data_IF_872327610969
#
_entry.id   IF_872327610969
#
_cell.length_a   1.000
_cell.length_b   1.000
_cell.length_c   1.000
_cell.angle_alpha   90.00
_cell.angle_beta   90.00
_cell.angle_gamma   90.00
#
_symmetry.space_group_name_H-M   'P 1'
#
loop_
_entity.id
_entity.type
_entity.pdbx_description
1 polymer ?
#
# COMPACT_ATOMS: atom_id res chain seq x y z
N UNK A 1 -13.99 17.64 -50.66
CA UNK A 1 -14.43 17.06 -52.17
C UNK A 1 -15.40 15.76 -50.90
N UNK A 2 -16.39 15.21 -52.26
CA UNK A 2 -17.17 13.98 -51.62
C UNK A 2 -17.03 12.66 -52.39
N UNK A 3 -17.47 11.59 -51.87
CA UNK A 3 -17.17 10.36 -52.03
C UNK A 3 -16.19 9.38 -52.66
N UNK A 4 -16.11 8.27 -53.22
CA UNK A 4 -16.78 6.88 -52.52
C UNK A 4 -16.04 6.13 -51.58
N UNK A 5 -16.16 5.53 -50.78
CA UNK A 5 -16.99 3.84 -51.02
C UNK A 5 -16.00 2.47 -51.36
N UNK A 6 -15.84 1.43 -51.09
CA UNK A 6 -17.22 1.05 -50.25
C UNK A 6 -16.62 -0.39 -49.50
N UNK A 7 -17.86 -1.02 -48.46
CA UNK A 7 -17.95 -2.76 -48.38
C UNK A 7 -16.55 -2.97 -47.45
N UNK A 8 -16.59 -3.94 -46.56
CA UNK A 8 -16.06 -4.66 -45.97
C UNK A 8 -17.04 -5.18 -44.75
N UNK A 9 -18.01 -5.77 -44.86
CA UNK A 9 -19.07 -5.92 -44.49
C UNK A 9 -19.22 -7.43 -44.06
N UNK A 10 -18.09 -8.14 -43.85
CA UNK A 10 -18.71 -10.12 -43.58
C UNK A 10 -17.96 -10.11 -42.11
N UNK A 11 -18.51 -10.96 -41.77
CA UNK A 11 -18.06 -12.35 -40.49
C UNK A 11 -18.67 -11.93 -38.90
N UNK A 12 -19.81 -12.08 -39.58
CA UNK A 12 -20.70 -12.71 -37.73
C UNK A 12 -21.69 -13.71 -38.38
N UNK A 13 -20.46 -15.15 -37.61
CA UNK A 13 -21.02 -16.09 -37.67
C UNK A 13 -20.21 -17.21 -36.71
N UNK A 14 -20.71 -18.02 -35.98
CA UNK A 14 -21.28 -18.27 -34.81
C UNK A 14 -21.19 -18.77 -33.70
N UNK A 15 -21.66 -18.37 -32.79
CA UNK A 15 -21.71 -18.74 -31.26
C UNK A 15 -23.00 -18.61 -30.62
N UNK A 16 -24.28 -19.51 -30.39
CA UNK A 16 -24.89 -19.18 -29.00
C UNK A 16 -24.62 -20.68 -28.65
N UNK A 17 -24.98 -20.53 -27.10
CA UNK A 17 -25.86 -21.43 -26.21
C UNK A 17 -26.03 -19.93 -25.08
N UNK A 18 -27.71 -20.23 -24.74
CA UNK A 18 -28.08 -20.74 -24.05
C UNK A 18 -27.69 -21.40 -22.59
N UNK A 19 -28.21 -21.21 -21.77
CA UNK A 19 -29.70 -21.43 -21.35
C UNK A 19 -29.90 -20.18 -19.73
N UNK A 20 -31.15 -20.27 -19.50
CA UNK A 20 -31.18 -19.60 -18.22
C UNK A 20 -31.90 -20.90 -17.00
N UNK A 21 -31.65 -20.56 -16.25
CA UNK A 21 -31.82 -21.32 -14.73
C UNK A 21 -31.86 -19.97 -13.74
N UNK A 22 -33.51 -19.92 -12.89
CA UNK A 22 -32.89 -18.95 -12.04
C UNK A 22 -34.42 -19.44 -11.23
N UNK A 23 -33.67 -19.83 -9.51
CA UNK A 23 -34.73 -20.31 -8.57
C UNK A 23 -34.03 -19.29 -7.42
N UNK A 24 -35.40 -18.74 -6.64
CA UNK A 24 -34.59 -18.14 -5.36
C UNK A 24 -35.64 -18.87 -3.77
N UNK A 25 -34.60 -18.28 -3.13
CA UNK A 25 -35.38 -18.38 -1.78
C UNK A 25 -35.18 -19.83 -0.65
N UNK A 26 -34.63 -20.20 0.00
CA UNK A 26 -35.03 -19.37 1.27
C UNK A 26 -34.02 -20.30 2.59
N UNK A 27 -33.75 -19.55 4.19
CA UNK A 27 -33.79 -20.01 5.06
C UNK A 27 -32.68 -19.82 5.73
N UNK A 28 -32.36 -20.07 6.77
CA UNK A 28 -31.15 -21.73 7.22
C UNK A 28 -29.91 -20.72 8.29
N UNK A 29 -30.53 -20.14 9.74
CA UNK A 29 -29.38 -19.11 10.35
C UNK A 29 -28.72 -20.29 10.67
N UNK A 30 -26.96 -20.05 10.99
CA UNK A 30 -25.92 -20.41 11.44
C UNK A 30 -24.35 -19.86 12.34
N UNK A 31 -24.72 -19.23 13.25
CA UNK A 31 -23.95 -18.46 13.86
C UNK A 31 -23.14 -20.01 14.73
N UNK A 32 -21.70 -20.15 14.63
CA UNK A 32 -21.09 -20.52 14.84
C UNK A 32 -19.77 -19.79 15.56
N UNK A 33 -19.26 -19.05 16.29
CA UNK A 33 -18.09 -18.48 16.81
C UNK A 33 -16.72 -19.61 16.81
N UNK A 34 -15.77 -19.31 16.00
CA UNK A 34 -14.21 -19.81 16.08
C UNK A 34 -14.16 -19.13 17.43
N UNK A 35 -13.43 -19.22 18.60
CA UNK A 35 -12.77 -18.96 19.49
C UNK A 35 -11.10 -19.50 19.67
N UNK A 36 -10.15 -19.18 19.32
CA UNK A 36 -8.97 -19.73 19.78
C UNK A 36 -8.42 -19.64 21.33
N UNK A 37 -8.37 -20.20 22.48
CA UNK A 37 -7.23 -19.68 23.37
C UNK A 37 -6.55 -20.81 23.30
N UNK A 38 -5.23 -20.21 23.76
CA UNK A 38 -3.85 -21.57 23.79
C UNK A 38 -3.59 -22.43 24.59
N UNK A 39 -2.64 -22.75 24.76
CA UNK A 39 -1.58 -23.23 25.79
C UNK A 39 -1.73 -24.49 26.22
N UNK A 40 -0.83 -25.28 26.31
CA UNK A 40 0.68 -26.50 27.18
C UNK A 40 -0.01 -27.65 28.26
N UNK A 41 1.08 -28.23 28.53
CA UNK A 41 1.02 -29.44 29.17
C UNK A 41 0.39 -30.59 28.82
N UNK A 42 1.28 -31.57 28.47
CA UNK A 42 1.80 -33.11 28.99
C UNK A 42 2.09 -33.14 30.47
N UNK A 43 2.14 -34.51 31.32
CA UNK A 43 1.88 -35.36 30.96
C UNK A 43 1.36 -36.63 32.07
N UNK A 44 1.77 -37.75 31.88
CA UNK A 44 1.48 -38.97 32.70
C UNK A 44 0.54 -40.03 32.82
N UNK A 45 1.39 -41.06 32.86
CA UNK A 45 0.63 -42.19 32.63
C UNK A 45 -0.05 -42.94 33.71
N UNK A 46 -1.15 -43.86 33.28
CA UNK A 46 -2.13 -44.50 34.01
C UNK A 46 -1.78 -46.35 33.19
N UNK A 47 -1.01 -47.39 33.70
CA UNK A 47 -1.65 -48.29 34.52
C UNK A 47 -2.88 -49.22 34.05
N UNK A 48 -2.85 -50.31 34.20
CA UNK A 48 -2.02 -51.62 34.76
C UNK A 48 -1.78 -53.09 34.05
N UNK A 49 -1.03 -53.88 34.86
CA UNK A 49 -1.83 -54.70 35.49
C UNK A 49 -1.08 -55.93 36.36
N UNK A 50 -1.20 -55.93 37.34
CA UNK A 50 -0.32 -57.43 38.47
C UNK A 50 -1.44 -57.91 39.31
N UNK A 51 -1.15 -58.71 40.02
CA UNK A 51 -0.46 -59.34 41.16
C UNK A 51 0.19 -60.21 40.90
N UNK A 52 0.74 -61.42 42.02
CA UNK A 52 0.82 -61.70 42.80
C UNK A 52 2.33 -62.82 43.28
N UNK A 53 3.39 -62.11 44.20
CA UNK A 53 2.60 -62.32 45.59
C UNK A 53 2.26 -64.16 46.01
N UNK A 54 2.97 -65.04 46.75
CA UNK A 54 4.09 -64.54 48.04
C UNK A 54 5.00 -65.56 48.41
N UNK A 55 6.40 -66.09 48.80
CA UNK A 55 6.52 -66.93 50.12
C UNK A 55 8.46 -66.99 50.60
N UNK A 56 8.53 -66.80 51.83
CA UNK A 56 9.41 -66.95 52.42
C UNK A 56 11.01 -66.75 52.39
N UNK A 57 11.39 -65.74 53.27
CA UNK A 57 13.38 -65.97 53.11
C UNK A 57 13.07 -67.42 54.61
N UNK A 58 13.98 -67.73 54.73
CA UNK A 58 15.65 -67.00 55.30
C UNK A 58 16.69 -67.57 54.80
N UNK A 59 18.00 -66.85 55.35
CA UNK A 59 19.32 -66.84 56.10
C UNK A 59 20.50 -68.08 55.74
N UNK A 60 21.33 -67.63 56.12
CA UNK A 60 22.61 -68.43 56.33
C UNK A 60 23.52 -69.28 55.74
N UNK A 61 24.41 -68.36 54.63
CA UNK A 61 25.90 -68.67 54.89
C UNK A 61 26.90 -70.26 54.43
N UNK A 62 27.78 -69.64 53.57
CA UNK A 62 29.23 -70.84 53.26
C UNK A 62 28.42 -72.25 52.77
N UNK A 63 29.45 -72.56 51.77
CA UNK A 63 29.74 -74.02 51.16
C UNK A 63 30.82 -73.64 50.03
N UNK A 64 31.91 -73.57 49.86
CA UNK A 64 32.75 -74.05 48.52
C UNK A 64 32.84 -75.21 48.00
N UNK A 65 32.68 -74.83 46.29
CA UNK A 65 33.59 -76.17 45.77
C UNK A 65 33.07 -75.07 44.12
N UNK A 66 34.41 -75.36 43.90
CA UNK A 66 34.50 -74.67 42.29
C UNK A 66 34.51 -75.46 40.94
N UNK A 67 33.97 -74.61 39.54
CA UNK A 67 33.47 -75.35 38.62
C UNK A 67 34.07 -74.31 37.59
N UNK A 68 35.08 -74.57 36.96
CA UNK A 68 35.77 -73.22 36.19
C UNK A 68 34.06 -73.76 34.33
N UNK A 69 33.78 -72.51 34.15
CA UNK A 69 33.17 -72.68 32.57
C UNK A 69 34.29 -72.91 31.75
N UNK A 70 33.82 -73.69 30.36
CA UNK A 70 35.38 -74.16 29.79
C UNK A 70 35.15 -73.07 28.99
N UNK A 71 37.12 -72.57 28.89
CA UNK A 71 37.35 -71.90 27.89
C UNK A 71 36.32 -71.62 26.41
N UNK A 72 35.83 -72.73 25.74
CA UNK A 72 35.19 -72.34 24.67
C UNK A 72 33.81 -71.04 24.32
N UNK A 73 33.44 -71.55 25.90
CA UNK A 73 32.24 -70.15 25.76
C UNK A 73 32.37 -68.94 25.74
N UNK A 74 34.02 -68.35 26.21
CA UNK A 74 34.62 -67.42 26.52
C UNK A 74 35.17 -66.91 24.98
N UNK A 75 35.65 -67.95 24.56
CA UNK A 75 35.80 -67.81 23.31
C UNK A 75 34.88 -67.28 21.82
N UNK A 76 33.64 -68.50 22.20
CA UNK A 76 32.86 -68.72 21.11
C UNK A 76 32.21 -67.05 21.63
N UNK A 77 31.83 -66.36 22.82
CA UNK A 77 31.27 -65.14 23.04
C UNK A 77 32.33 -64.19 22.45
N UNK A 78 33.61 -64.01 22.61
CA UNK A 78 34.21 -63.26 21.95
C UNK A 78 34.06 -63.16 20.30
N UNK A 79 34.17 -64.43 19.47
CA UNK A 79 33.96 -64.34 18.05
C UNK A 79 32.56 -63.61 17.64
N UNK A 80 31.80 -63.98 18.52
CA UNK A 80 30.54 -63.18 18.31
C UNK A 80 30.36 -62.02 18.16
N UNK A 81 31.06 -61.78 19.34
CA UNK A 81 31.14 -59.81 19.64
C UNK A 81 32.00 -59.26 18.54
N UNK A 82 32.87 -60.05 18.12
CA UNK A 82 33.55 -59.43 16.94
C UNK A 82 33.19 -59.59 15.92
N UNK A 83 32.76 -60.78 15.22
CA UNK A 83 31.51 -60.56 14.24
C UNK A 83 30.60 -59.33 14.23
N UNK A 84 29.71 -59.61 15.59
CA UNK A 84 29.15 -58.62 15.34
C UNK A 84 29.59 -57.05 15.24
N UNK A 85 30.70 -56.74 15.74
CA UNK A 85 31.02 -55.51 15.44
C UNK A 85 31.88 -55.98 14.22
N UNK A 86 32.45 -56.71 13.16
CA UNK A 86 33.14 -56.18 12.01
C UNK A 86 31.80 -55.84 11.14
N UNK A 87 30.15 -56.76 11.67
CA UNK A 87 29.01 -56.55 10.85
C UNK A 87 28.06 -54.91 10.89
N UNK A 88 28.52 -54.51 12.34
CA UNK A 88 28.65 -52.92 12.35
C UNK A 88 29.35 -51.92 12.15
N UNK A 89 30.68 -52.48 11.59
CA UNK A 89 31.89 -51.46 11.03
C UNK A 89 31.35 -51.42 9.62
N UNK A 90 31.51 -53.03 9.25
CA UNK A 90 30.70 -52.51 7.89
C UNK A 90 29.56 -52.16 7.24
N UNK A 91 28.18 -52.03 8.02
CA UNK A 91 27.13 -51.56 8.15
C UNK A 91 27.85 -49.74 7.76
N UNK A 92 27.98 -49.61 9.59
CA UNK A 92 28.33 -48.20 9.38
C UNK A 92 29.24 -47.48 8.06
N UNK A 93 30.67 -48.39 7.83
CA UNK A 93 30.97 -47.79 6.54
C UNK A 93 30.01 -47.84 5.15
N UNK A 94 29.32 -48.61 5.10
CA UNK A 94 28.22 -49.25 3.94
C UNK A 94 27.26 -48.10 3.86
N UNK A 95 26.91 -47.70 5.07
CA UNK A 95 25.65 -46.71 5.26
C UNK A 95 26.44 -45.29 6.05
N UNK A 96 27.70 -45.44 5.45
CA UNK A 96 27.85 -43.91 5.21
C UNK A 96 27.10 -43.48 4.20
N UNK A 97 26.36 -42.36 4.22
CA UNK A 97 25.60 -42.12 2.92
C UNK A 97 26.88 -41.40 2.15
N UNK A 98 26.44 -42.48 0.90
CA UNK A 98 27.46 -41.85 -0.32
C UNK A 98 27.29 -39.77 -0.24
N UNK A 99 27.81 -38.97 -0.09
CA UNK A 99 28.29 -37.73 -0.36
C UNK A 99 28.10 -37.60 -1.78
N UNK A 100 26.88 -37.70 -2.39
CA UNK A 100 25.88 -37.54 -2.89
C UNK A 100 25.74 -35.90 -2.27
N UNK A 101 26.56 -35.29 -2.08
CA UNK A 101 26.32 -33.64 -2.01
C UNK A 101 25.09 -33.88 -3.11
N UNK A 102 23.67 -33.12 -2.12
CA UNK A 102 22.82 -33.42 -2.84
C UNK A 102 22.80 -31.86 -4.18
N UNK A 103 23.18 -32.33 -4.76
CA UNK A 103 23.92 -31.64 -6.10
C UNK A 103 23.61 -30.39 -6.15
N UNK A 104 23.93 -29.26 -5.85
CA UNK A 104 22.80 -27.70 -5.51
C UNK A 104 21.75 -27.95 -6.81
N UNK A 105 20.14 -27.61 -6.08
CA UNK A 105 19.39 -28.14 -7.15
C UNK A 105 19.37 -26.85 -8.14
N UNK A 106 18.98 -27.85 -9.59
CA UNK A 106 18.94 -26.99 -10.80
C UNK A 106 18.62 -25.07 -10.24
N UNK A 107 17.40 -25.33 -9.53
CA UNK A 107 16.79 -24.09 -9.24
C UNK A 107 17.71 -23.17 -8.45
N UNK A 108 17.93 -23.93 -7.24
CA UNK A 108 19.41 -23.33 -6.49
C UNK A 108 20.16 -22.47 -7.32
N UNK A 109 21.08 -22.95 -8.62
CA UNK A 109 22.04 -22.93 -9.38
C UNK A 109 21.93 -21.85 -10.27
N UNK A 110 20.51 -21.67 -10.89
CA UNK A 110 19.87 -20.97 -11.31
C UNK A 110 19.41 -19.20 -10.55
N UNK A 111 18.73 -20.00 -9.69
CA UNK A 111 18.66 -18.90 -8.53
C UNK A 111 19.71 -17.80 -8.27
N UNK A 112 21.02 -18.35 -8.27
CA UNK A 112 22.22 -18.31 -7.73
C UNK A 112 22.93 -17.02 -8.74
N UNK A 113 22.85 -17.74 -9.27
CA UNK A 113 23.45 -16.88 -11.20
C UNK A 113 22.60 -16.42 -11.26
N UNK A 114 21.38 -16.16 -11.31
CA UNK A 114 20.27 -15.20 -11.00
C UNK A 114 20.44 -13.94 -10.17
N UNK A 115 20.70 -14.05 -9.09
CA UNK A 115 20.80 -13.01 -7.85
C UNK A 115 22.47 -11.90 -7.68
N UNK A 116 23.25 -13.08 -8.56
CA UNK A 116 24.55 -12.57 -8.44
C UNK A 116 24.49 -11.84 -9.91
N UNK A 117 23.60 -11.73 -11.17
CA UNK A 117 23.50 -10.90 -12.11
C UNK A 117 22.78 -9.53 -11.69
N UNK A 118 22.57 -9.37 -10.57
CA UNK A 118 21.77 -8.55 -10.51
C UNK A 118 22.80 -6.89 -10.02
N UNK A 119 23.04 -6.02 -10.65
CA UNK A 119 24.41 -5.33 -10.18
C UNK A 119 23.63 -3.86 -9.75
N UNK A 120 24.26 -3.74 -8.79
CA UNK A 120 23.62 -2.52 -7.87
C UNK A 120 24.13 -1.01 -8.92
N UNK A 121 24.90 -1.01 -9.43
CA UNK A 121 25.25 0.13 -10.47
C UNK A 121 24.42 0.22 -12.16
N UNK A 122 23.99 -1.17 -12.30
CA UNK A 122 22.92 -1.14 -12.90
C UNK A 122 21.62 -0.26 -12.72
N UNK A 123 21.00 -0.45 -11.42
CA UNK A 123 19.93 0.01 -10.76
C UNK A 123 20.46 1.20 -10.96
N UNK A 124 21.66 1.79 -10.00
CA UNK A 124 21.79 2.96 -9.88
C UNK A 124 21.77 4.40 -11.25
N UNK A 125 22.33 3.53 -12.31
CA UNK A 125 22.05 4.37 -13.77
C UNK A 125 20.85 3.98 -14.28
N UNK A 126 19.87 2.86 -14.55
CA UNK A 126 18.57 2.85 -14.74
C UNK A 126 17.71 3.99 -14.16
N UNK A 127 17.46 4.06 -12.61
CA UNK A 127 17.20 5.10 -11.88
C UNK A 127 17.76 6.90 -12.26
N UNK A 128 18.80 7.11 -12.51
CA UNK A 128 19.07 8.15 -12.64
C UNK A 128 18.63 8.67 -14.44
N UNK A 129 18.92 7.52 -15.53
CA UNK A 129 18.17 8.21 -16.58
C UNK A 129 16.57 8.00 -16.65
N UNK A 130 15.65 7.35 -15.88
CA UNK A 130 14.26 7.55 -15.64
C UNK A 130 13.76 8.73 -14.84
N UNK A 131 14.69 9.47 -14.09
CA UNK A 131 14.09 10.77 -13.12
C UNK A 131 14.67 11.76 -13.76
N UNK A 132 15.06 11.85 -15.17
CA UNK A 132 15.62 13.08 -15.06
C UNK A 132 14.28 14.08 -15.84
N UNK A 133 13.41 13.73 -16.13
CA UNK A 133 12.57 14.65 -16.91
C UNK A 133 11.03 14.90 -16.05
N UNK A 134 10.12 15.10 -15.98
CA UNK A 134 8.65 15.13 -15.64
C UNK A 134 7.98 13.63 -16.81
N UNK A 135 7.91 12.46 -16.39
CA UNK A 135 7.07 11.85 -16.90
C UNK A 135 5.77 11.11 -16.71
N UNK A 136 5.07 12.24 -16.41
CA UNK A 136 3.27 12.30 -15.87
C UNK A 136 2.77 11.80 -16.96
N UNK A 137 1.56 10.45 -16.27
CA UNK A 137 1.08 10.04 -17.13
C UNK A 137 0.06 10.51 -18.06
N UNK A 138 0.34 9.94 -19.35
CA UNK A 138 -0.51 11.04 -20.99
C UNK A 138 0.24 11.77 -21.70
N UNK A 139 1.74 12.25 -20.72
CA UNK A 139 2.21 13.01 -21.21
C UNK A 139 3.45 12.34 -22.59
N UNK A 140 3.81 13.31 -23.40
CA UNK A 140 4.88 12.77 -24.55
C UNK A 140 6.14 12.37 -24.00
N UNK A 141 6.11 12.75 -22.58
CA UNK A 141 7.88 12.22 -21.73
C UNK A 141 7.70 10.80 -21.14
N UNK A 142 6.37 10.45 -21.04
CA UNK A 142 6.59 9.50 -20.25
C UNK A 142 5.81 8.03 -21.46
N UNK A 143 5.53 8.41 -22.90
CA UNK A 143 5.80 8.20 -24.23
C UNK A 143 6.78 7.24 -24.27
N UNK A 144 8.02 8.11 -24.59
CA UNK A 144 9.58 8.47 -24.94
C UNK A 144 9.96 7.12 -23.78
N UNK A 145 9.48 7.11 -22.69
CA UNK A 145 9.89 6.48 -21.49
C UNK A 145 9.38 4.87 -21.96
N UNK A 146 8.35 4.54 -22.40
CA UNK A 146 7.81 3.68 -22.44
C UNK A 146 8.14 2.80 -23.43
N UNK A 147 8.64 3.74 -24.96
CA UNK A 147 9.46 3.51 -26.35
C UNK A 147 10.97 2.47 -25.50
N UNK A 148 11.45 3.80 -24.79
CA UNK A 148 13.24 3.13 -24.42
C UNK A 148 12.87 2.69 -23.51
N UNK A 149 11.66 1.29 -22.76
CA UNK A 149 11.74 0.22 -22.06
C UNK A 149 11.33 -0.67 -22.80
N UNK A 150 10.51 -0.54 -23.96
CA UNK A 150 10.14 -1.58 -24.87
C UNK A 150 11.45 -1.76 -25.95
N UNK A 151 12.35 -0.73 -26.11
CA UNK A 151 13.78 -0.90 -26.93
C UNK A 151 14.49 -1.70 -26.12
N UNK A 152 14.87 -1.03 -25.00
CA UNK A 152 15.19 -2.11 -23.84
C UNK A 152 15.12 -3.45 -23.57
N UNK A 153 13.97 -3.99 -23.23
CA UNK A 153 13.42 -4.88 -23.41
C UNK A 153 13.81 -6.29 -24.20
N UNK A 154 13.21 -5.23 -25.10
CA UNK A 154 14.11 -6.11 -26.78
C UNK A 154 15.51 -6.55 -26.42
N UNK A 155 16.16 -5.51 -26.71
CA UNK A 155 17.94 -6.24 -26.49
C UNK A 155 18.35 -6.71 -24.66
N UNK A 156 17.33 -7.05 -23.71
CA UNK A 156 17.75 -7.65 -23.35
C UNK A 156 17.13 -9.19 -23.31
N UNK A 157 16.23 -9.46 -24.93
CA UNK A 157 16.23 -10.75 -25.33
C UNK A 157 14.64 -11.57 -24.94
N UNK A 158 13.99 -10.64 -24.33
CA UNK A 158 12.73 -10.83 -24.59
C UNK A 158 11.78 -11.19 -25.68
N UNK A 159 11.16 -12.40 -25.60
CA UNK A 159 10.49 -12.91 -27.04
C UNK A 159 10.04 -12.35 -27.88
N UNK A 160 8.68 -11.45 -26.69
CA UNK A 160 7.77 -10.40 -27.20
C UNK A 160 7.43 -9.21 -26.34
N UNK A 161 7.69 -8.19 -26.81
CA UNK A 161 7.26 -7.13 -26.54
C UNK A 161 6.48 -5.97 -26.77
N UNK A 162 5.26 -5.49 -26.12
CA UNK A 162 4.63 -3.95 -26.78
C UNK A 162 4.14 -3.47 -26.27
N UNK A 163 3.53 -1.87 -27.10
CA UNK A 163 2.89 -1.33 -26.68
C UNK A 163 1.36 -1.52 -26.47
N UNK A 164 0.68 -1.29 -24.93
CA UNK A 164 -0.80 -1.76 -24.80
C UNK A 164 -1.22 -0.54 -24.86
N UNK A 165 -1.48 0.44 -25.43
CA UNK A 165 -2.62 1.81 -25.35
C UNK A 165 -3.85 1.69 -24.90
N UNK A 166 -4.29 2.56 -24.35
CA UNK A 166 -5.82 2.66 -23.63
C UNK A 166 -5.97 3.98 -23.47
N UNK A 167 -7.09 4.24 -23.87
CA UNK A 167 -8.15 6.14 -23.97
C UNK A 167 -8.63 6.58 -22.90
N UNK A 168 -7.99 6.25 -21.45
CA UNK A 168 -8.45 6.48 -20.08
C UNK A 168 -8.87 7.78 -20.39
N UNK A 169 -9.64 8.33 -18.67
CA UNK A 169 -9.84 9.52 -18.61
C UNK A 169 -8.70 9.91 -17.66
N UNK A 170 -8.00 10.64 -17.70
CA UNK A 170 -6.70 11.98 -16.89
C UNK A 170 -7.38 12.97 -16.66
N UNK A 171 -6.89 14.08 -15.54
CA UNK A 171 -7.13 15.06 -15.53
C UNK A 171 -5.32 15.98 -15.15
N UNK A 172 -5.90 17.25 -15.13
CA UNK A 172 -5.02 17.78 -15.33
C UNK A 172 -5.01 19.63 -14.64
N UNK A 173 -4.28 20.06 -13.94
CA UNK A 173 -4.38 21.87 -13.87
C UNK A 173 -4.48 22.67 -15.54
N UNK A 174 -4.82 23.89 -15.17
CA UNK A 174 -5.03 24.54 -16.45
C UNK A 174 -4.03 25.46 -16.55
N UNK A 175 -3.02 24.84 -17.31
CA UNK A 175 -2.02 26.37 -17.61
C UNK A 175 -2.08 27.73 -17.60
N UNK A 176 -3.50 28.38 -18.12
CA UNK A 176 -3.90 29.47 -18.21
C UNK A 176 -4.36 29.69 -16.88
N UNK A 177 -5.25 29.28 -15.74
CA UNK A 177 -5.39 29.69 -14.56
C UNK A 177 -4.97 28.56 -13.81
N UNK A 178 -4.06 29.04 -12.91
CA UNK A 178 -3.40 28.26 -12.00
C UNK A 178 -4.53 28.06 -10.53
N UNK A 179 -4.43 26.94 -10.62
CA UNK A 179 -5.23 26.33 -9.40
C UNK A 179 -4.17 27.06 -8.18
N UNK A 180 -4.82 27.96 -6.91
CA UNK A 180 -4.84 28.16 -6.02
C UNK A 180 -6.03 28.56 -4.76
N UNK A 181 -5.47 28.97 -3.63
CA UNK A 181 -6.11 28.84 -2.27
C UNK A 181 -5.73 30.38 -1.60
N UNK A 182 -6.72 31.28 -1.55
CA UNK A 182 -6.89 32.87 -1.32
C UNK A 182 -7.21 33.18 0.23
N UNK A 183 -6.54 33.55 1.91
CA UNK A 183 -7.59 34.75 2.63
C UNK A 183 -7.54 35.91 1.87
N UNK A 184 -9.21 35.64 1.63
CA UNK A 184 -9.92 37.39 1.96
C UNK A 184 -10.22 38.47 3.53
N UNK A 185 -10.38 39.69 2.68
CA UNK A 185 -11.15 40.30 3.93
C UNK A 185 -12.02 40.42 3.73
N UNK A 186 -12.92 41.36 5.07
CA UNK A 186 -14.18 41.54 4.19
C UNK A 186 -14.88 42.84 3.51
N UNK A 187 -13.79 43.00 2.83
CA UNK A 187 -14.16 43.64 1.78
C UNK A 187 -13.98 42.94 0.34
N UNK A 188 -13.49 41.54 0.41
CA UNK A 188 -13.30 41.03 -0.82
C UNK A 188 -11.97 40.97 -1.01
N UNK A 189 -10.98 41.24 -0.51
CA UNK A 189 -9.40 41.72 -1.20
C UNK A 189 -8.78 40.38 -0.50
N UNK A 190 -8.20 39.48 -1.66
CA UNK A 190 -6.98 38.48 -1.28
C UNK A 190 -5.70 39.33 -0.66
N UNK A 191 -5.58 38.58 1.02
CA UNK A 191 -4.72 39.60 1.71
C UNK A 191 -3.04 38.20 2.13
N UNK A 192 -3.65 37.15 1.52
CA UNK A 192 -2.89 35.93 1.21
C UNK A 192 -3.07 34.73 0.15
N UNK A 193 -2.65 34.74 -1.01
CA UNK A 193 -2.29 33.68 -1.71
C UNK A 193 -1.27 32.10 -1.47
N UNK A 194 -1.49 31.23 -1.54
CA UNK A 194 -0.71 30.19 -1.21
C UNK A 194 0.09 30.16 -3.13
N UNK A 195 0.91 29.67 -2.14
CA UNK A 195 2.08 28.93 -3.20
C UNK A 195 1.29 28.22 -4.78
N UNK A 196 1.87 28.94 -5.78
CA UNK A 196 1.18 28.34 -7.05
C UNK A 196 1.98 26.92 -8.16
N UNK A 197 3.22 26.98 -7.37
CA UNK A 197 4.28 25.23 -7.69
C UNK A 197 5.07 25.34 -6.31
N UNK A 198 6.02 24.24 -6.13
CA UNK A 198 7.04 24.27 -5.30
C UNK A 198 8.42 25.19 -5.90
N UNK A 199 9.24 25.59 -5.27
CA UNK A 199 10.30 25.93 -5.96
C UNK A 199 11.16 24.83 -6.45
N UNK A 200 11.84 24.90 -7.49
CA UNK A 200 12.93 23.73 -8.47
C UNK A 200 13.61 23.29 -7.55
N UNK A 201 13.73 21.84 -7.52
CA UNK A 201 14.70 21.12 -6.43
C UNK A 201 16.39 21.43 -7.09
N UNK A 202 17.24 21.41 -6.31
CA UNK A 202 18.50 22.21 -6.96
C UNK A 202 19.32 20.81 -7.91
N UNK A 203 19.82 21.38 -8.97
CA UNK A 203 19.49 21.28 -10.87
C UNK A 203 18.95 20.27 -11.59
N UNK A 204 17.48 20.67 -11.18
CA UNK A 204 16.04 20.77 -11.83
C UNK A 204 15.74 22.68 -12.61
N UNK A 205 16.98 23.76 -12.46
CA UNK A 205 16.36 24.99 -12.46
C UNK A 205 16.19 24.97 -13.99
N UNK A 206 16.77 24.99 -14.68
CA UNK A 206 16.12 24.03 -16.48
C UNK A 206 15.08 23.29 -16.42
N UNK A 207 14.24 22.63 -15.83
CA UNK A 207 13.49 21.47 -15.62
C UNK A 207 11.85 22.29 -15.89
N UNK A 208 11.76 22.52 -17.14
CA UNK A 208 10.29 23.04 -17.31
C UNK A 208 9.45 21.97 -17.33
N UNK A 209 7.60 22.11 -17.29
CA UNK A 209 6.74 20.91 -17.58
C UNK A 209 6.44 20.35 -16.28
N UNK A 210 6.76 20.75 -15.23
CA UNK A 210 6.67 20.41 -13.66
C UNK A 210 5.04 20.34 -13.61
N UNK A 211 4.33 19.72 -13.36
CA UNK A 211 3.14 19.68 -12.84
C UNK A 211 2.73 20.42 -12.02
N UNK A 212 2.03 21.61 -11.29
CA UNK A 212 2.12 22.23 -10.25
C UNK A 212 1.07 21.56 -9.36
N UNK A 213 0.79 21.99 -8.19
CA UNK A 213 0.01 21.10 -6.89
C UNK A 213 -1.58 21.23 -7.39
N UNK A 214 -2.11 19.59 -7.14
CA UNK A 214 -3.46 19.38 -7.41
C UNK A 214 -3.95 18.58 -7.14
N UNK A 215 -4.81 17.97 -6.64
CA UNK A 215 -5.95 16.44 -6.71
C UNK A 215 -6.54 16.32 -7.84
N UNK A 216 -5.74 15.01 -8.17
CA UNK A 216 -6.31 14.97 -10.05
C UNK A 216 -8.01 14.48 -9.51
N UNK A 217 -8.52 15.35 -10.43
CA UNK A 217 -9.98 14.84 -10.88
C UNK A 217 -10.89 15.80 -9.79
N UNK A 218 -10.31 16.53 -9.40
CA UNK A 218 -10.98 17.85 -8.37
C UNK A 218 -11.78 18.43 -9.28
N UNK A 219 -13.37 18.46 -8.51
CA UNK A 219 -14.74 19.30 -9.03
C UNK A 219 -13.66 20.58 -9.52
N UNK A 220 -13.95 21.20 -10.36
CA UNK A 220 -14.29 23.21 -10.91
C UNK A 220 -15.09 23.95 -9.59
N UNK A 221 -14.23 25.04 -9.08
CA UNK A 221 -15.28 25.95 -8.65
C UNK A 221 -14.44 26.88 -7.58
N UNK A 222 -14.91 27.95 -7.02
CA UNK A 222 -14.25 29.01 -6.32
C UNK A 222 -15.16 29.32 -5.36
N UNK A 223 -15.11 28.22 -4.06
CA UNK A 223 -16.04 28.53 -3.06
C UNK A 223 -15.31 28.98 -2.12
N UNK A 224 -15.96 29.97 -1.81
CA UNK A 224 -15.92 31.17 -0.51
C UNK A 224 -16.68 30.83 0.53
N UNK A 225 -15.89 30.74 1.86
CA UNK A 225 -16.56 30.79 3.03
C UNK A 225 -15.19 30.18 4.33
N UNK A 226 -16.17 30.31 5.58
CA UNK A 226 -14.92 29.96 6.45
C UNK A 226 -14.83 28.90 7.03
N UNK A 227 -12.98 28.64 7.36
CA UNK A 227 -12.42 27.26 7.53
C UNK A 227 -12.53 26.71 8.72
N UNK A 228 -12.88 25.43 8.79
CA UNK A 228 -12.68 24.23 9.29
C UNK A 228 -11.73 23.10 9.44
N UNK A 229 -10.69 22.97 10.57
CA UNK A 229 -9.96 21.99 10.84
C UNK A 229 -10.35 20.92 10.85
N UNK A 230 -10.30 19.69 10.04
CA UNK A 230 -10.77 18.47 9.97
C UNK A 230 -9.62 17.02 10.89
N UNK A 231 -9.01 17.86 11.33
CA UNK A 231 -7.76 16.43 11.35
C UNK A 231 -7.58 15.86 10.37
N UNK A 232 -7.47 14.32 10.24
CA UNK A 232 -7.41 13.74 8.99
C UNK A 232 -8.34 13.32 8.35
N UNK A 233 -9.58 14.35 8.35
CA UNK A 233 -10.71 14.12 7.82
C UNK A 233 -11.52 12.52 7.63
N UNK A 234 -11.30 11.68 8.82
CA UNK A 234 -11.62 10.90 9.00
C UNK A 234 -13.02 10.31 9.85
N UNK A 235 -14.12 9.47 9.53
CA UNK A 235 -15.07 9.37 10.06
C UNK A 235 -16.39 10.11 11.10
N UNK A 236 -14.52 9.67 12.08
CA UNK A 236 -15.00 9.07 13.45
C UNK A 236 -14.42 11.06 13.52
N UNK A 237 -13.59 12.22 12.86
CA UNK A 237 -13.13 12.80 13.21
C UNK A 237 -14.12 13.87 12.76
N UNK A 238 -14.94 13.70 12.05
CA UNK A 238 -16.23 14.71 11.25
C UNK A 238 -17.54 14.39 12.54
N UNK A 239 -17.48 13.06 13.24
CA UNK A 239 -18.76 12.83 14.11
C UNK A 239 -17.89 13.36 15.49
N UNK A 240 -16.81 13.45 15.74
CA UNK A 240 -16.32 14.37 16.78
C UNK A 240 -16.95 15.83 16.69
N UNK A 241 -16.24 16.63 15.67
CA UNK A 241 -17.06 17.87 15.33
C UNK A 241 -18.52 18.09 15.86
N UNK A 242 -19.51 17.19 15.06
CA UNK A 242 -20.56 17.52 15.07
C UNK A 242 -21.07 17.10 16.14
N UNK A 243 -21.07 16.01 17.40
CA UNK A 243 -21.58 15.73 18.28
C UNK A 243 -20.89 16.20 19.64
N UNK A 244 -19.54 16.23 19.50
CA UNK A 244 -18.83 16.44 20.85
C UNK A 244 -18.75 18.06 20.80
N UNK A 245 -18.33 18.75 20.02
CA UNK A 245 -17.92 19.83 19.80
C UNK A 245 -18.89 20.98 19.05
N UNK A 246 -20.28 20.43 18.56
CA UNK A 246 -21.40 21.08 18.17
C UNK A 246 -21.06 21.69 16.71
N UNK A 247 -20.10 21.52 15.90
CA UNK A 247 -19.36 22.25 14.81
C UNK A 247 -20.04 22.17 13.31
N UNK A 248 -20.82 22.44 12.85
CA UNK A 248 -20.93 21.73 11.65
C UNK A 248 -20.65 22.89 10.05
N UNK A 249 -19.73 21.44 9.73
CA UNK A 249 -18.91 21.65 7.87
C UNK A 249 -19.49 21.89 7.06
N UNK A 250 -21.32 22.13 6.94
CA UNK A 250 -22.07 22.17 5.87
C UNK A 250 -22.07 23.67 5.26
N UNK A 251 -21.69 23.98 4.27
CA UNK A 251 -20.70 25.05 3.46
C UNK A 251 -19.93 26.00 4.21
N UNK A 252 -18.95 24.95 4.70
CA UNK A 252 -17.66 25.65 4.90
C UNK A 252 -16.50 24.76 3.75
N UNK A 253 -15.57 25.57 4.66
CA UNK A 253 -14.14 24.64 3.34
C UNK A 253 -13.02 24.15 5.12
N UNK A 254 -12.87 22.80 4.79
CA UNK A 254 -12.75 21.72 5.73
C UNK A 254 -10.87 21.86 5.64
N UNK A 255 -10.20 21.99 6.09
CA UNK A 255 -8.62 21.81 5.77
C UNK A 255 -8.39 20.52 6.84
N UNK A 256 -7.64 19.29 6.27
CA UNK A 256 -7.59 18.27 6.57
C UNK A 256 -5.89 17.69 6.39
N UNK A 257 -5.24 17.12 7.33
CA UNK A 257 -3.29 16.66 7.07
C UNK A 257 -3.96 15.56 6.30
N UNK A 258 -2.79 15.39 5.26
CA UNK A 258 -2.38 13.98 4.95
C UNK A 258 -2.46 12.92 6.05
N UNK A 259 -2.01 11.34 5.29
CA UNK A 259 -1.97 10.20 7.14
C UNK A 259 -3.28 9.37 6.71
N UNK A 260 -2.99 8.63 7.89
CA UNK A 260 -3.85 7.81 8.29
C UNK A 260 -5.06 6.64 7.61
N UNK A 261 -6.13 7.58 6.46
CA UNK A 261 -6.75 7.51 5.42
C UNK A 261 -6.48 7.60 4.02
N UNK A 262 -6.80 6.97 2.80
CA UNK A 262 -6.85 7.37 1.86
C UNK A 262 -7.30 8.89 1.65
N UNK A 263 -6.71 9.93 0.55
CA UNK A 263 -7.13 10.83 0.29
C UNK A 263 -8.60 11.17 -0.42
N UNK A 264 -8.91 10.22 -1.49
CA UNK A 264 -10.60 10.36 -1.97
C UNK A 264 -11.28 9.83 -0.57
N UNK A 265 -11.42 9.09 0.46
CA UNK A 265 -11.88 9.20 1.85
C UNK A 265 -11.85 10.74 2.55
N UNK A 266 -11.19 11.25 2.57
CA UNK A 266 -11.35 12.38 2.98
C UNK A 266 -11.82 13.24 2.61
N UNK A 267 -12.35 13.14 1.24
CA UNK A 267 -13.08 14.36 0.43
C UNK A 267 -14.49 13.79 0.42
N UNK A 268 -14.82 12.42 0.46
CA UNK A 268 -16.27 11.81 0.50
C UNK A 268 -16.92 12.29 1.72
N UNK A 269 -16.27 12.02 2.96
CA UNK A 269 -16.02 12.13 4.02
C UNK A 269 -16.61 13.63 4.16
N UNK A 270 -15.73 14.54 3.68
CA UNK A 270 -15.89 16.30 3.61
C UNK A 270 -17.55 16.61 2.76
N UNK A 271 -17.46 16.16 1.85
CA UNK A 271 -19.05 16.39 0.99
C UNK A 271 -19.95 15.47 1.81
N UNK A 272 -19.78 14.44 2.73
CA UNK A 272 -21.00 13.69 3.26
C UNK A 272 -21.74 14.56 4.34
N UNK A 273 -20.27 15.39 4.70
CA UNK A 273 -20.26 16.21 6.11
C UNK A 273 -21.11 17.65 5.52
N UNK A 274 -21.07 18.08 4.57
CA UNK A 274 -21.76 18.89 3.79
C UNK A 274 -20.76 20.39 3.26
N UNK A 275 -19.51 19.93 3.69
CA UNK A 275 -17.99 20.87 3.34
C UNK A 275 -18.30 21.47 1.72
N UNK A 276 -18.12 22.26 1.15
CA UNK A 276 -17.69 22.87 -0.33
C UNK A 276 -16.79 22.72 -0.86
N UNK A 277 -15.73 22.62 -0.53
CA UNK A 277 -14.36 22.87 -0.74
C UNK A 277 -13.57 21.90 0.46
N UNK A 278 -12.05 21.49 -0.16
CA UNK A 278 -11.17 20.81 0.75
C UNK A 278 -9.80 21.40 0.14
N UNK A 279 -8.96 21.17 1.50
CA UNK A 279 -7.53 21.77 1.59
C UNK A 279 -7.21 20.57 1.97
N UNK A 280 -6.29 20.00 1.16
CA UNK A 280 -4.86 18.88 1.90
C UNK A 280 -3.90 19.30 2.10
N UNK A 281 -2.83 19.04 3.40
CA UNK A 281 -1.41 19.50 3.86
C UNK A 281 -0.50 18.49 3.89
N UNK A 282 0.44 18.84 4.07
CA UNK A 282 1.43 17.48 4.56
C UNK A 282 1.95 17.84 5.90
N UNK A 283 1.28 17.78 7.16
CA UNK A 283 2.17 18.17 8.44
C UNK A 283 3.15 17.35 8.89
N UNK A 284 4.34 18.75 9.01
CA UNK A 284 5.55 17.91 10.00
C UNK A 284 5.06 16.63 10.85
N UNK A 285 4.09 16.38 11.48
CA UNK A 285 4.04 15.42 12.50
C UNK A 285 4.37 14.30 11.75
N UNK A 286 3.70 13.75 10.48
CA UNK A 286 3.48 12.98 9.94
C UNK A 286 4.48 12.72 8.50
N UNK A 287 4.81 13.74 8.23
CA UNK A 287 5.82 13.88 6.66
C UNK A 287 7.42 13.86 7.11
N UNK A 288 7.33 14.48 8.68
CA UNK A 288 9.08 14.82 9.05
C UNK A 288 9.71 14.10 9.81
N UNK A 289 10.65 13.16 9.90
CA UNK A 289 11.72 12.70 10.67
C UNK A 289 12.24 13.55 11.95
N UNK A 290 12.47 12.95 13.62
CA UNK A 290 12.81 14.20 14.20
C UNK A 290 14.42 14.29 13.63
N UNK A 291 15.10 15.63 14.00
CA UNK A 291 16.39 15.86 13.65
C UNK A 291 16.93 15.59 12.21
N UNK A 292 15.91 15.64 11.19
CA UNK A 292 16.28 14.88 9.68
C UNK A 292 16.36 16.78 8.86
N UNK A 293 16.92 17.24 8.66
CA UNK A 293 16.79 18.70 7.33
C UNK A 293 15.76 18.22 6.41
N UNK A 294 15.11 19.21 6.35
CA UNK A 294 14.62 19.29 4.78
C UNK A 294 15.60 18.80 3.74
N UNK A 295 14.50 18.95 2.46
CA UNK A 295 15.34 18.49 1.33
C UNK A 295 15.80 20.03 0.59
N UNK A 296 16.80 20.17 0.36
CA UNK A 296 18.18 19.45 -0.34
C UNK A 296 19.12 19.38 0.84
N UNK A 297 19.21 19.53 2.32
CA UNK A 297 20.60 19.60 2.97
C UNK A 297 20.16 17.46 4.03
N UNK A 298 18.32 17.21 3.71
CA UNK A 298 18.62 16.07 4.18
C UNK A 298 16.96 15.61 3.67
N UNK A 299 16.55 14.44 4.06
CA UNK A 299 15.11 13.81 3.21
C UNK A 299 13.72 13.81 4.10
N UNK A 300 13.66 14.76 5.12
CA UNK A 300 12.10 15.20 5.12
C UNK A 300 11.58 16.37 4.21
N UNK A 301 10.63 16.38 3.84
CA UNK A 301 9.84 17.56 3.28
C UNK A 301 9.87 18.76 3.84
N UNK A 302 10.25 19.53 1.98
CA UNK A 302 10.29 21.17 2.44
C UNK A 302 9.20 21.24 2.78
N UNK A 303 8.86 22.86 3.13
CA UNK A 303 7.81 23.43 3.40
C UNK A 303 6.64 24.23 2.40
N UNK A 304 7.64 23.93 1.54
CA UNK A 304 6.65 24.59 -0.17
C UNK A 304 5.88 22.96 -0.52
N UNK A 305 6.11 22.53 -0.40
CA UNK A 305 6.35 20.60 -0.65
C UNK A 305 4.83 20.34 -0.95
N UNK A 306 4.01 20.14 -2.02
CA UNK A 306 3.04 19.72 -1.76
C UNK A 306 2.40 18.42 -2.42
N UNK A 307 1.72 17.60 -1.46
CA UNK A 307 1.32 16.31 -2.00
C UNK A 307 0.48 16.33 -3.20
N UNK A 308 0.96 15.65 -4.78
CA UNK A 308 -0.24 15.51 -5.70
C UNK A 308 -0.71 14.16 -5.50
N UNK A 309 -2.01 14.04 -6.15
CA UNK A 309 -2.27 12.84 -6.27
C UNK A 309 -3.60 12.68 -6.43
N UNK A 310 -4.75 11.21 -6.69
CA UNK A 310 -5.96 11.45 -7.34
C UNK A 310 -6.69 11.23 -6.03
N UNK A 311 -8.23 11.97 -6.30
CA UNK A 311 -8.81 11.96 -5.04
C UNK A 311 -10.12 10.68 -5.55
N UNK A 312 -10.24 10.14 -6.43
CA UNK A 312 -11.28 9.27 -7.06
C UNK A 312 -11.42 7.98 -5.98
N UNK A 313 -12.73 7.60 -5.99
CA UNK A 313 -12.82 6.58 -4.74
C UNK A 313 -13.45 5.42 -5.93
N UNK A 314 -12.55 4.31 -6.55
CA UNK A 314 -12.99 3.58 -7.72
C UNK A 314 -13.27 2.07 -7.03
N UNK A 315 -13.10 2.11 -6.40
CA UNK A 315 -13.53 0.59 -5.28
C UNK A 315 -12.33 -0.40 -6.49
N UNK A 316 -11.79 -0.48 -6.98
CA UNK A 316 -11.41 -1.03 -8.17
C UNK A 316 -11.57 -1.74 -9.55
N UNK A 317 -12.57 -0.27 -10.01
CA UNK A 317 -13.24 -0.59 -11.30
C UNK A 317 -12.67 0.01 -12.31
N UNK A 318 -11.02 0.44 -12.21
CA UNK A 318 -10.49 0.83 -13.46
C UNK A 318 -10.54 2.66 -13.43
N UNK A 319 -10.41 2.00 -15.32
CA UNK A 319 -11.20 3.91 -15.75
C UNK A 319 -12.56 4.04 -15.19
N UNK A 320 -12.88 5.46 -15.09
CA UNK A 320 -14.12 5.75 -14.57
C UNK A 320 -14.98 5.64 -15.65
N UNK A 321 -14.91 5.47 -16.73
CA UNK A 321 -15.63 5.67 -17.67
C UNK A 321 -15.83 4.12 -18.58
N UNK A 322 -15.18 3.34 -18.54
CA UNK A 322 -15.16 2.29 -18.79
C UNK A 322 -15.04 0.89 -17.76
N UNK A 323 -15.78 0.89 -16.51
CA UNK A 323 -15.68 -0.07 -15.37
C UNK A 323 -15.71 -1.20 -15.95
N UNK A 324 -15.20 -2.00 -15.32
CA UNK A 324 -15.07 -3.51 -16.21
C UNK A 324 -14.32 -3.84 -17.37
N UNK A 325 -14.43 -3.10 -18.19
CA UNK A 325 -14.24 -2.55 -19.56
C UNK A 325 -13.26 -2.52 -19.94
N UNK A 326 -12.35 -2.90 -21.06
CA UNK A 326 -10.99 -2.31 -21.67
C UNK A 326 -11.10 -1.11 -22.58
N UNK A 327 -10.66 0.01 -22.09
CA UNK A 327 -11.12 1.38 -22.47
C UNK A 327 -10.09 1.45 -23.60
N UNK A 328 -10.71 1.13 -25.26
CA UNK A 328 -10.36 1.13 -26.27
C UNK A 328 -10.87 2.06 -27.30
N UNK A 329 -10.65 2.86 -28.17
CA UNK A 329 -11.41 3.52 -29.27
C UNK A 329 -12.82 3.26 -29.16
N UNK A 330 -13.22 1.92 -29.42
CA UNK A 330 -14.34 1.58 -29.94
C UNK A 330 -15.08 1.46 -28.59
N UNK A 331 -14.53 1.25 -27.17
CA UNK A 331 -15.32 1.45 -26.38
C UNK A 331 -16.48 2.25 -25.82
N UNK A 332 -17.88 1.66 -25.45
CA UNK A 332 -18.71 2.85 -24.84
C UNK A 332 -18.07 3.26 -23.41
N UNK A 333 -18.03 4.73 -23.46
CA UNK A 333 -17.68 5.33 -22.11
C UNK A 333 -19.26 5.91 -21.73
N UNK A 334 -19.09 5.78 -20.05
CA UNK A 334 -20.19 6.71 -19.56
C UNK A 334 -19.68 8.14 -19.40
N UNK A 335 -21.17 8.94 -19.29
CA UNK A 335 -21.18 10.44 -19.15
C UNK A 335 -20.68 10.72 -17.86
N UNK A 336 -19.16 11.46 -17.59
CA UNK A 336 -18.22 12.07 -16.27
C UNK A 336 -19.25 11.81 -15.27
N UNK A 337 -20.30 12.88 -15.63
CA UNK A 337 -21.37 12.97 -14.32
C UNK A 337 -22.32 11.71 -13.52
N UNK A 338 -21.94 10.36 -14.98
CA UNK A 338 -23.11 9.84 -14.04
C UNK A 338 -22.07 8.37 -13.14
N UNK A 339 -20.26 9.38 -13.18
CA UNK A 339 -19.51 8.18 -12.97
C UNK A 339 -18.77 8.32 -11.40
N UNK A 340 -17.58 7.66 -11.07
CA UNK A 340 -17.42 7.84 -9.73
C UNK A 340 -15.99 9.03 -10.04
N UNK A 341 -15.81 9.86 -11.47
CA UNK A 341 -14.91 10.43 -11.83
C UNK A 341 -15.68 12.17 -11.14
N UNK A 342 -17.06 11.73 -10.81
CA UNK A 342 -18.18 13.29 -10.26
C UNK A 342 -18.05 13.34 -9.08
N UNK A 343 -17.16 14.50 -8.66
CA UNK A 343 -16.68 15.24 -7.53
C UNK A 343 -17.55 16.59 -7.62
N UNK A 344 -18.00 16.63 -6.32
CA UNK A 344 -18.51 17.59 -6.63
C UNK A 344 -18.06 19.03 -5.86
N UNK A 345 -17.20 18.62 -4.81
CA UNK A 345 -16.85 19.93 -4.30
C UNK A 345 -14.90 19.47 -4.75
N UNK A 346 -14.33 21.23 -5.02
CA UNK A 346 -12.80 21.62 -5.36
C UNK A 346 -12.28 20.64 -3.84
N UNK A 347 -10.87 20.05 -4.63
CA UNK A 347 -10.02 19.71 -3.59
C UNK A 347 -8.60 20.41 -3.88
N UNK A 348 -7.70 20.76 -2.74
CA UNK A 348 -6.56 21.38 -3.29
C UNK A 348 -5.40 20.95 -2.20
N UNK A 349 -4.19 20.26 -3.08
CA UNK A 349 -3.21 20.27 -1.89
C UNK A 349 -2.13 21.71 -1.66
N UNK A 350 -1.80 21.66 -0.54
CA UNK A 350 -0.73 22.57 -0.18
C UNK A 350 0.11 22.20 0.84
N UNK A 351 1.54 23.14 0.67
CA UNK A 351 2.81 22.88 1.30
C UNK A 351 2.45 23.15 2.87
N UNK A 352 3.14 22.97 3.68
CA UNK A 352 2.73 23.12 5.20
C UNK A 352 3.20 24.23 5.57
N UNK A 353 3.98 25.44 5.02
CA UNK A 353 4.35 26.74 4.97
C UNK A 353 3.25 27.69 4.99
N UNK A 354 2.22 27.19 3.77
CA UNK A 354 1.25 27.89 3.12
C UNK A 354 -0.17 26.93 4.21
N UNK A 355 0.01 26.34 4.28
CA UNK A 355 -0.72 25.32 5.67
C UNK A 355 -0.93 26.15 7.39
N UNK A 356 0.52 26.45 7.31
CA UNK A 356 0.72 27.55 9.01
C UNK A 356 0.58 28.71 8.89
N UNK A 357 0.20 29.46 7.44
CA UNK A 357 -0.69 30.64 7.48
C UNK A 357 -1.95 30.51 7.74
N UNK A 358 -2.48 29.58 7.20
CA UNK A 358 -3.93 29.60 7.07
C UNK A 358 -4.16 28.92 8.47
N UNK A 359 -3.47 27.96 9.19
CA UNK A 359 -3.97 27.58 10.55
C UNK A 359 -3.47 28.53 11.78
N UNK A 360 -2.64 29.30 11.46
CA UNK A 360 -2.25 30.41 12.79
C UNK A 360 -3.59 31.21 12.89
N UNK A 361 -4.09 31.57 11.84
CA UNK A 361 -4.72 32.79 11.98
C UNK A 361 -6.81 32.15 12.31
N UNK A 362 -6.92 30.60 12.59
CA UNK A 362 -7.89 29.73 12.95
C UNK A 362 -8.23 30.63 14.69
N UNK A 363 -9.38 30.51 14.01
CA UNK A 363 -10.50 30.72 15.54
C UNK A 363 -10.86 30.04 16.14
N UNK A 364 -12.56 29.70 16.56
CA UNK A 364 -13.31 28.72 17.25
C UNK A 364 -12.34 28.11 18.74
N UNK A 365 -13.10 27.10 19.12
CA UNK A 365 -12.35 26.31 20.04
C UNK A 365 -10.76 25.91 20.16
N UNK A 366 -10.11 25.63 20.65
CA UNK A 366 -8.71 24.87 20.95
C UNK A 366 -8.76 22.93 20.31
N UNK A 367 -7.94 22.32 20.06
CA UNK A 367 -8.13 21.37 19.31
C UNK A 367 -8.88 19.91 20.96
N UNK A 368 -9.55 19.55 20.63
CA UNK A 368 -10.40 18.19 20.89
C UNK A 368 -9.49 17.50 22.35
N UNK A 369 -8.40 17.04 21.75
CA UNK A 369 -7.07 16.46 22.53
C UNK A 369 -5.81 16.60 21.49
N UNK A 370 -4.77 16.17 22.45
CA UNK A 370 -3.71 16.23 21.49
C UNK A 370 -3.28 15.42 20.08
N UNK A 371 -3.90 14.63 20.22
CA UNK A 371 -3.92 13.53 18.66
C UNK A 371 -4.52 14.52 17.59
N UNK A 372 -4.94 15.22 17.72
CA UNK A 372 -5.22 16.77 16.77
C UNK A 372 -3.83 17.69 16.15
N UNK A 373 -3.75 18.02 17.77
CA UNK A 373 -2.39 18.94 16.94
C UNK A 373 -1.41 17.91 16.31
N UNK A 374 -0.48 18.75 15.68
CA UNK A 374 0.55 18.28 14.68
C UNK A 374 1.83 18.51 15.42
N UNK A 375 3.20 19.49 14.14
CA UNK A 375 3.85 19.51 14.61
C UNK A 375 4.41 21.53 13.72
N UNK A 376 3.17 22.11 13.65
CA UNK A 376 3.45 23.81 12.87
C UNK A 376 3.46 24.22 14.50
N UNK A 377 4.14 25.37 14.30
CA UNK A 377 4.28 26.42 15.46
C UNK A 377 2.50 27.90 15.24
N UNK A 378 1.37 26.33 15.64
CA UNK A 378 -0.04 27.22 15.37
C UNK A 378 -0.64 25.96 16.55
N UNK A 379 -2.01 27.23 16.72
CA UNK A 379 -2.66 26.38 18.02
C UNK A 379 -3.73 24.84 17.61
N UNK A 380 -3.88 25.04 16.37
CA UNK A 380 -4.47 24.02 15.78
C UNK A 380 -5.89 24.12 16.31
N UNK A 381 -6.13 25.28 16.61
CA UNK A 381 -7.92 25.70 16.79
C UNK A 381 -8.84 24.95 15.39
N UNK A 382 -9.82 24.95 15.85
CA UNK A 382 -10.86 23.74 15.09
C UNK A 382 -12.04 24.48 14.23
N UNK A 383 -12.04 25.78 14.15
CA UNK A 383 -12.98 27.28 13.61
C UNK A 383 -14.22 26.63 13.97
N UNK A 384 -15.55 27.36 13.07
CA UNK A 384 -14.88 28.03 12.20
C UNK A 384 -14.42 29.21 12.12
N UNK A 385 -13.85 29.26 11.04
CA UNK A 385 -13.29 31.34 10.50
C UNK A 385 -11.91 31.53 11.61
N UNK A 386 -11.47 32.36 11.54
CA UNK A 386 -10.59 33.30 12.02
C UNK A 386 -10.51 33.78 13.00
N UNK A 387 -9.63 34.65 13.65
CA UNK A 387 -9.48 35.17 15.13
C UNK A 387 -10.00 36.79 15.23
N UNK A 388 -9.28 37.30 13.60
CA UNK A 388 -9.91 38.78 13.28
C UNK A 388 -11.02 39.07 11.97
N UNK A 389 -11.21 40.41 11.90
CA UNK A 389 -12.03 40.53 10.99
C UNK A 389 -11.04 40.24 9.23
N UNK A 390 -11.81 38.96 8.87
CA UNK A 390 -11.22 38.02 7.63
C UNK A 390 -12.35 37.65 6.77
#
# INVERSE_FOLDING_TARGET
>A
MCRRSQDLSRWCKDFVPSERVGVGASGGRGRRRFRQDESASSPERRKMWSPVQIISEPSFARGSCGGRPSRFWVLAGGVTVIVFLLGFLIGWVSNKPSDLSPGTSLHEKMKKEFMMEMKAENIRHSLYNFTREPHLAGTQENLRLAEQIQAQWKSFGLDSVQLAAYDVLLSYPNKTSPNYISMIDEHGQEIFNTSLSEPPPPGYEDVDEVVPPYSAFSAQGMPEGDLVYVNYGSIEDFQRLEREMGINCSGKIVIARYGKIFRGNKVKNAETAGAKGVILYSDPADSCAPGVAPYPEGWNLPGDGAQRGNVLNLDGAGDPLTPGYPAKEYTYRYDEAQTAAQLNIPVHPIGYHDAERLLREMGGPPPPNDSWKGKLSVPYNVGPGFQGNF
#
